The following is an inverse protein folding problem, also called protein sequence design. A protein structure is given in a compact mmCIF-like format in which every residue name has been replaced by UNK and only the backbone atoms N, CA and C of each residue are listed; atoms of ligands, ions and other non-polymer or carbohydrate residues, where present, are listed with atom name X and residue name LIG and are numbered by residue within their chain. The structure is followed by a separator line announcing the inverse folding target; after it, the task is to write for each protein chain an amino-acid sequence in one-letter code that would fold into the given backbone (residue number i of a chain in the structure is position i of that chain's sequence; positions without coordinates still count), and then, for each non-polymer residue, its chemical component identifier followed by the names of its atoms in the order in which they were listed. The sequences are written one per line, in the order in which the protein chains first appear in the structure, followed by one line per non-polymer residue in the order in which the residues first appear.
data_IF_346773292394
#
_entry.id   IF_346773292394
#
_cell.length_a   1.000
_cell.length_b   1.000
_cell.length_c   1.000
_cell.angle_alpha   90.00
_cell.angle_beta   90.00
_cell.angle_gamma   90.00
#
_symmetry.space_group_name_H-M   'P 1'
#
loop_
_entity.id
_entity.type
_entity.pdbx_description
1 polymer ?
#
# COMPACT_ATOMS: atom_id res chain seq x y z
N UNK A 1 -4.89 -25.13 2.43
CA UNK A 1 -6.10 -26.29 2.41
C UNK A 1 -6.68 -25.86 4.23
N UNK A 2 -6.34 -26.33 5.10
CA UNK A 2 -6.21 -26.51 6.31
C UNK A 2 -6.67 -25.23 7.13
N UNK A 3 -6.02 -23.96 6.56
CA UNK A 3 -5.88 -22.90 7.32
C UNK A 3 -7.17 -21.82 6.88
N UNK A 4 -7.95 -22.42 5.82
CA UNK A 4 -9.65 -22.12 5.58
C UNK A 4 -10.65 -22.55 6.32
N UNK A 5 -10.51 -23.89 6.35
CA UNK A 5 -11.29 -24.47 7.33
C UNK A 5 -10.92 -24.06 8.36
N UNK A 6 -9.74 -23.69 9.34
CA UNK A 6 -10.18 -22.73 10.68
C UNK A 6 -10.76 -21.76 10.76
N UNK A 7 -10.45 -20.83 9.57
CA UNK A 7 -11.00 -19.41 9.26
C UNK A 7 -12.37 -19.82 9.48
N UNK A 8 -12.84 -20.46 8.42
CA UNK A 8 -14.64 -20.74 8.60
C UNK A 8 -15.67 -21.06 9.54
N UNK A 9 -14.68 -22.05 10.61
CA UNK A 9 -14.97 -22.21 11.62
C UNK A 9 -15.05 -21.22 12.72
N UNK A 10 -14.11 -20.22 12.65
CA UNK A 10 -14.07 -19.31 13.69
C UNK A 10 -14.86 -18.23 12.96
N UNK A 11 -15.16 -18.36 11.55
CA UNK A 11 -16.62 -16.89 11.13
C UNK A 11 -17.64 -17.48 11.69
N UNK A 12 -17.93 -18.98 11.40
CA UNK A 12 -19.42 -19.54 11.60
C UNK A 12 -19.47 -19.03 13.63
N UNK A 13 -18.54 -19.27 14.16
CA UNK A 13 -18.48 -19.16 15.61
C UNK A 13 -18.75 -17.86 15.71
N UNK A 14 -18.05 -16.70 15.71
CA UNK A 14 -18.44 -15.27 15.20
C UNK A 14 -19.95 -15.23 15.18
N UNK A 15 -20.36 -15.43 13.87
CA UNK A 15 -21.52 -15.36 13.70
C UNK A 15 -22.70 -15.85 14.80
N UNK A 16 -22.16 -16.83 14.90
CA UNK A 16 -23.32 -17.89 15.86
C UNK A 16 -23.53 -16.79 16.83
N UNK A 17 -22.38 -15.84 17.85
CA UNK A 17 -22.21 -15.28 18.83
C UNK A 17 -22.86 -13.99 18.66
N UNK A 18 -22.68 -13.08 17.37
CA UNK A 18 -23.21 -11.88 16.85
C UNK A 18 -24.46 -12.06 16.91
N UNK A 19 -25.43 -13.06 15.59
CA UNK A 19 -25.90 -13.25 15.47
C UNK A 19 -27.40 -13.25 17.13
N UNK A 20 -27.08 -13.45 17.95
CA UNK A 20 -27.57 -13.40 19.02
C UNK A 20 -28.40 -11.94 19.59
N UNK A 21 -27.43 -11.01 18.96
CA UNK A 21 -27.52 -9.37 19.62
C UNK A 21 -28.83 -9.27 18.98
N UNK A 22 -28.81 -9.53 17.35
CA UNK A 22 -30.07 -8.98 17.00
C UNK A 22 -31.33 -9.88 16.54
N UNK A 23 -31.15 -10.97 17.75
CA UNK A 23 -32.41 -12.59 17.95
C UNK A 23 -33.57 -11.84 18.34
N UNK A 24 -33.68 -10.65 18.96
CA UNK A 24 -34.69 -9.73 18.91
C UNK A 24 -36.05 -8.93 18.02
N UNK A 25 -34.79 -8.42 17.34
CA UNK A 25 -35.28 -7.89 16.60
C UNK A 25 -35.66 -8.29 14.91
N UNK A 26 -37.05 -9.15 15.29
CA UNK A 26 -37.11 -10.09 13.97
C UNK A 26 -38.21 -8.82 12.97
N UNK A 27 -36.96 -8.44 11.46
CA UNK A 27 -37.17 -8.12 10.47
C UNK A 27 -35.97 -7.17 9.66
N UNK A 28 -35.92 -6.30 9.27
CA UNK A 28 -35.41 -5.85 8.15
C UNK A 28 -33.85 -5.78 8.52
N UNK A 29 -33.41 -5.18 10.27
CA UNK A 29 -32.49 -5.03 10.49
C UNK A 29 -31.29 -6.44 10.72
N UNK A 30 -32.09 -7.26 11.18
CA UNK A 30 -31.43 -8.80 11.32
C UNK A 30 -30.74 -9.15 9.87
N UNK A 31 -31.66 -9.15 9.04
CA UNK A 31 -31.63 -9.48 7.13
C UNK A 31 -30.78 -8.25 7.09
N UNK A 32 -30.43 -7.28 7.06
CA UNK A 32 -29.67 -6.43 6.75
C UNK A 32 -27.96 -6.71 7.22
N UNK A 33 -28.20 -7.30 8.84
CA UNK A 33 -26.51 -7.36 9.09
C UNK A 33 -26.02 -8.67 8.62
N UNK A 34 -26.95 -9.37 8.38
CA UNK A 34 -27.07 -11.27 8.10
C UNK A 34 -26.37 -11.24 6.61
N UNK A 35 -26.86 -9.76 5.84
CA UNK A 35 -26.19 -9.49 4.03
C UNK A 35 -25.17 -9.07 4.57
N UNK A 36 -24.84 -8.26 5.36
CA UNK A 36 -23.49 -7.64 5.74
C UNK A 36 -22.39 -8.37 6.04
N UNK A 37 -22.74 -9.33 6.92
CA UNK A 37 -21.51 -9.71 7.20
C UNK A 37 -21.50 -10.98 6.25
N UNK A 38 -21.88 -11.43 5.63
CA UNK A 38 -21.93 -12.65 4.64
C UNK A 38 -21.46 -12.13 3.24
N UNK A 39 -21.91 -11.07 2.88
CA UNK A 39 -21.24 -10.74 1.48
C UNK A 39 -20.16 -10.55 1.12
N UNK A 40 -18.74 -10.28 2.27
CA UNK A 40 -17.48 -10.08 2.00
C UNK A 40 -16.76 -11.48 2.16
N UNK A 41 -17.42 -11.86 2.39
CA UNK A 41 -16.82 -13.85 2.58
C UNK A 41 -17.20 -14.30 0.95
N UNK A 42 -18.58 -13.68 0.74
CA UNK A 42 -18.67 -14.60 -1.04
C UNK A 42 -17.82 -14.16 -1.79
N UNK A 43 -17.66 -12.51 -1.00
CA UNK A 43 -16.51 -11.41 -2.44
C UNK A 43 -15.46 -12.41 -2.48
N UNK A 44 -14.99 -12.56 -1.07
CA UNK A 44 -13.35 -13.15 -1.37
C UNK A 44 -13.37 -14.68 -1.98
N UNK A 45 -14.17 -15.35 -1.69
CA UNK A 45 -13.94 -16.36 -2.18
C UNK A 45 -14.54 -16.62 -3.74
N UNK A 46 -15.14 -15.41 -4.29
CA UNK A 46 -15.26 -15.25 -5.54
C UNK A 46 -14.45 -15.13 -6.50
N UNK A 47 -13.41 -14.39 -5.40
CA UNK A 47 -12.46 -13.59 -6.21
C UNK A 47 -11.62 -14.47 -6.58
N UNK A 48 -11.27 -15.45 -5.55
CA UNK A 48 -10.25 -16.35 -5.49
C UNK A 48 -10.89 -17.70 -6.05
N UNK A 49 -11.49 -18.05 -6.67
CA UNK A 49 -12.34 -18.62 -7.56
C UNK A 49 -12.03 -18.02 -8.72
N UNK A 50 -12.30 -17.03 -9.03
CA UNK A 50 -11.87 -16.38 -10.24
C UNK A 50 -10.59 -15.92 -10.66
N UNK A 51 -9.44 -16.20 -9.73
CA UNK A 51 -8.44 -15.50 -9.74
C UNK A 51 -7.50 -17.63 -10.17
N UNK A 52 -8.36 -18.65 -9.92
CA UNK A 52 -7.80 -20.09 -10.47
C UNK A 52 -8.17 -19.55 -12.11
N UNK A 53 -8.75 -18.69 -12.69
CA UNK A 53 -9.41 -18.72 -14.15
C UNK A 53 -8.02 -17.94 -14.38
N UNK A 54 -7.91 -18.27 -15.70
CA UNK A 54 -6.68 -17.30 -16.52
C UNK A 54 -7.51 -15.99 -17.00
N UNK A 55 -8.09 -15.15 -16.04
CA UNK A 55 -8.91 -14.18 -15.68
C UNK A 55 -7.53 -13.04 -16.06
N UNK A 56 -7.41 -12.32 -16.46
CA UNK A 56 -6.96 -11.09 -16.50
C UNK A 56 -7.47 -10.11 -15.75
N UNK A 57 -6.93 -10.02 -14.60
CA UNK A 57 -7.54 -9.12 -13.39
C UNK A 57 -6.89 -8.43 -13.50
N UNK A 58 -7.18 -6.90 -14.13
CA UNK A 58 -6.60 -5.58 -14.12
C UNK A 58 -6.72 -4.96 -12.99
N UNK A 59 -5.42 -4.73 -12.52
CA UNK A 59 -5.08 -4.05 -10.80
C UNK A 59 -5.30 -2.91 -10.96
N UNK A 60 -5.68 -1.94 -12.22
CA UNK A 60 -5.39 -0.84 -12.59
C UNK A 60 -7.29 -0.20 -12.53
N UNK A 61 -8.29 -1.52 -12.52
CA UNK A 61 -9.66 -0.42 -12.08
C UNK A 61 -9.76 -0.46 -10.77
N UNK A 62 -10.28 0.73 -10.60
CA UNK A 62 -10.75 0.96 -8.95
C UNK A 62 -11.27 0.93 -8.31
N UNK A 63 -12.73 -0.05 -9.23
CA UNK A 63 -13.68 -0.82 -8.71
C UNK A 63 -13.26 -1.87 -8.08
N UNK A 64 -11.90 -2.45 -8.67
CA UNK A 64 -11.80 -3.97 -8.37
C UNK A 64 -10.79 -3.63 -7.00
N UNK A 65 -9.75 -2.60 -7.11
CA UNK A 65 -8.97 -2.15 -6.01
C UNK A 65 -9.90 -1.79 -4.57
N UNK A 66 -10.92 -0.82 -4.74
CA UNK A 66 -11.48 -0.44 -3.97
C UNK A 66 -12.04 -1.87 -2.92
N UNK A 67 -13.35 -2.31 -4.05
CA UNK A 67 -13.80 -3.52 -3.76
C UNK A 67 -13.31 -4.85 -2.90
N UNK A 68 -12.33 -4.94 -3.35
CA UNK A 68 -11.06 -5.99 -2.53
C UNK A 68 -10.45 -5.55 -1.71
N UNK A 69 -10.01 -4.23 -1.06
CA UNK A 69 -9.81 -3.63 0.09
C UNK A 69 -11.14 -3.47 1.46
N UNK A 70 -12.21 -3.13 0.31
CA UNK A 70 -13.34 -3.20 1.87
C UNK A 70 -13.72 -4.65 1.99
N UNK A 71 -13.82 -5.89 0.72
CA UNK A 71 -13.56 -6.82 1.68
C UNK A 71 -12.73 -7.37 2.63
N UNK A 72 -11.63 -6.90 2.62
CA UNK A 72 -10.21 -7.38 3.18
C UNK A 72 -10.46 -6.30 4.91
N UNK A 73 -10.97 -5.05 5.01
CA UNK A 73 -10.83 -4.61 5.77
C UNK A 73 -12.14 -5.17 6.63
N UNK A 74 -13.59 -5.76 6.04
CA UNK A 74 -14.47 -6.59 7.01
C UNK A 74 -13.65 -7.31 7.69
N UNK A 75 -13.37 -7.95 6.65
CA UNK A 75 -12.41 -9.82 6.77
C UNK A 75 -11.70 -9.47 7.92
N UNK A 76 -10.52 -8.64 7.99
CA UNK A 76 -9.49 -8.16 8.78
C UNK A 76 -10.04 -7.75 10.18
N UNK A 77 -11.03 -7.00 10.25
CA UNK A 77 -12.00 -6.81 10.69
C UNK A 77 -12.68 -8.39 11.88
N UNK A 78 -13.49 -8.95 11.88
CA UNK A 78 -13.62 -9.55 12.28
C UNK A 78 -12.63 -10.63 13.44
N UNK A 79 -11.13 -10.43 13.24
CA UNK A 79 -10.40 -10.82 13.96
C UNK A 79 -10.21 -10.45 15.60
N UNK A 80 -10.74 -8.62 15.00
CA UNK A 80 -10.21 -7.87 16.85
C UNK A 80 -11.78 -8.57 17.65
N UNK A 81 -12.91 -8.87 16.25
CA UNK A 81 -14.06 -9.44 17.64
C UNK A 81 -14.01 -10.97 17.57
N UNK A 82 -13.00 -11.69 16.87
CA UNK A 82 -12.59 -13.35 17.46
C UNK A 82 -11.72 -13.17 18.43
N UNK A 83 -10.89 -12.34 18.80
CA UNK A 83 -9.83 -12.05 20.11
C UNK A 83 -10.81 -12.18 21.22
N UNK A 84 -11.50 -11.33 21.27
CA UNK A 84 -12.39 -10.98 22.87
C UNK A 84 -13.52 -12.63 22.32
N UNK A 85 -14.08 -13.12 21.77
CA UNK A 85 -14.40 -14.36 22.40
C UNK A 85 -13.73 -15.43 22.53
N UNK A 86 -12.34 -15.53 21.89
CA UNK A 86 -11.55 -16.45 21.86
C UNK A 86 -10.83 -16.42 23.74
N UNK A 87 -10.42 -14.59 24.32
CA UNK A 87 -10.54 -14.42 25.48
C UNK A 87 -11.78 -14.87 26.45
N UNK A 88 -13.11 -14.54 25.75
CA UNK A 88 -14.00 -15.61 26.66
C UNK A 88 -14.28 -17.17 26.29
N UNK A 89 -13.91 -17.41 25.75
CA UNK A 89 -13.88 -19.21 25.59
C UNK A 89 -12.68 -19.38 26.74
N UNK A 90 -12.10 -19.02 26.56
CA UNK A 90 -10.25 -19.19 27.51
C UNK A 90 -10.83 -19.10 28.77
N UNK A 91 -12.02 -18.15 28.71
CA UNK A 91 -12.28 -17.89 31.01
C UNK A 91 -12.83 -19.20 31.04
N UNK A 92 -13.69 -19.72 30.18
CA UNK A 92 -14.88 -20.79 30.33
C UNK A 92 -14.12 -21.58 30.45
N UNK A 93 -13.47 -22.20 29.65
CA UNK A 93 -12.36 -23.29 29.61
C UNK A 93 -11.58 -23.57 30.78
N UNK A 94 -11.32 -22.23 31.23
CA UNK A 94 -10.05 -22.28 32.79
C UNK A 94 -11.11 -22.64 33.73
N UNK A 95 -12.35 -21.93 33.55
CA UNK A 95 -13.46 -22.46 34.72
C UNK A 95 -13.52 -23.33 34.88
N UNK A 96 -14.07 -24.36 33.39
CA UNK A 96 -14.47 -25.66 33.48
C UNK A 96 -13.49 -26.44 33.97
N UNK A 97 -11.72 -26.93 33.65
CA UNK A 97 -10.56 -27.06 34.09
C UNK A 97 -10.91 -27.45 35.58
N UNK A 98 -10.64 -25.77 36.19
CA UNK A 98 -10.72 -26.15 37.44
C UNK A 98 -11.93 -26.69 38.76
N UNK A 99 -13.17 -26.37 38.06
CA UNK A 99 -14.61 -26.96 38.14
C UNK A 99 -14.30 -28.92 38.42
N UNK A 100 -13.73 -29.05 37.11
CA UNK A 100 -13.57 -30.72 36.76
C UNK A 100 -12.72 -31.37 38.13
N UNK A 101 -11.41 -30.56 38.39
CA UNK A 101 -11.11 -30.94 39.53
C UNK A 101 -11.80 -30.58 40.78
N UNK A 102 -12.58 -29.71 40.97
CA UNK A 102 -13.04 -29.35 42.39
C UNK A 102 -14.38 -29.74 42.54
N UNK A 103 -14.82 -30.83 43.58
CA UNK A 103 -16.04 -31.05 44.19
C UNK A 103 -17.07 -30.36 43.89
N UNK A 104 -17.07 -28.88 43.68
CA UNK A 104 -18.16 -28.20 43.17
C UNK A 104 -19.16 -28.51 41.94
N UNK A 105 -20.11 -28.21 42.17
CA UNK A 105 -21.36 -28.15 40.87
C UNK A 105 -20.62 -27.56 39.64
N UNK A 106 -21.10 -27.83 38.59
CA UNK A 106 -20.79 -27.30 37.05
C UNK A 106 -21.72 -26.11 36.77
N UNK A 107 -22.91 -26.05 37.86
CA UNK A 107 -23.94 -24.49 37.12
C UNK A 107 -23.07 -23.16 37.58
N UNK A 108 -22.39 -22.90 38.11
CA UNK A 108 -21.88 -21.97 39.07
C UNK A 108 -20.98 -21.57 37.40
N UNK A 109 -20.41 -22.21 36.11
CA UNK A 109 -19.29 -21.74 35.37
C UNK A 109 -20.55 -20.68 34.37
N UNK A 110 -21.46 -21.28 33.69
CA UNK A 110 -22.30 -20.34 32.95
C UNK A 110 -22.90 -19.32 33.43
N UNK A 111 -22.59 -18.10 33.00
CA UNK A 111 -22.88 -16.51 33.52
C UNK A 111 -23.25 -15.83 32.12
N UNK A 112 -24.70 -16.03 31.69
CA UNK A 112 -25.02 -15.54 30.19
C UNK A 112 -25.00 -13.83 30.34
N UNK A 113 -25.35 -13.23 31.46
CA UNK A 113 -24.73 -11.59 31.15
C UNK A 113 -23.50 -11.41 30.91
N UNK A 114 -22.57 -12.19 31.58
CA UNK A 114 -20.98 -11.53 30.88
C UNK A 114 -20.96 -12.36 29.82
N UNK A 115 -21.25 -13.63 28.97
CA UNK A 115 -21.14 -14.09 27.81
C UNK A 115 -22.16 -12.90 26.77
N UNK A 116 -22.80 -12.62 26.84
CA UNK A 116 -23.26 -11.07 26.29
C UNK A 116 -22.87 -10.07 26.21
N UNK A 117 -22.56 -9.62 27.19
CA UNK A 117 -21.73 -8.58 27.15
C UNK A 117 -20.28 -8.68 26.30
N UNK A 118 -19.39 -9.86 26.53
CA UNK A 118 -18.43 -10.24 26.10
C UNK A 118 -18.46 -10.13 24.22
N UNK A 119 -20.11 -10.47 24.12
CA UNK A 119 -20.60 -10.54 22.60
C UNK A 119 -20.64 -9.34 22.64
N UNK A 120 -21.19 -8.36 22.89
CA UNK A 120 -21.36 -7.10 22.91
C UNK A 120 -20.07 -5.78 22.78
N UNK A 121 -18.68 -6.16 23.70
CA UNK A 121 -17.42 -5.78 23.23
C UNK A 121 -16.63 -6.25 21.79
N UNK A 122 -17.14 -7.31 21.25
CA UNK A 122 -16.40 -8.30 20.15
C UNK A 122 -17.52 -7.87 18.89
N UNK A 123 -18.90 -7.25 19.14
CA UNK A 123 -19.16 -6.49 18.19
C UNK A 123 -18.49 -4.05 18.02
N UNK A 124 -18.06 -4.15 19.10
CA UNK A 124 -18.04 -2.94 19.33
C UNK A 124 -16.51 -2.76 18.98
N UNK A 125 -15.91 -4.03 19.34
CA UNK A 125 -14.37 -4.21 18.67
C UNK A 125 -13.83 -3.87 17.29
N UNK A 126 -15.24 -4.78 16.62
CA UNK A 126 -15.31 -5.39 15.27
C UNK A 126 -15.51 -3.80 14.46
N UNK A 127 -16.63 -3.02 15.07
CA UNK A 127 -17.28 -1.78 14.39
C UNK A 127 -16.03 -0.89 14.59
N UNK A 128 -15.05 -0.57 15.56
CA UNK A 128 -13.88 -0.15 15.79
C UNK A 128 -12.95 -0.16 14.91
N UNK A 129 -12.17 -1.36 14.45
CA UNK A 129 -11.12 -2.00 13.77
C UNK A 129 -11.99 -1.12 12.74
N UNK A 130 -13.04 -1.44 12.04
CA UNK A 130 -13.29 -1.27 10.82
C UNK A 130 -13.21 0.88 10.80
N UNK A 131 -13.59 1.23 11.40
CA UNK A 131 -13.81 2.58 11.92
C UNK A 131 -11.95 2.93 11.64
N UNK A 132 -11.10 2.21 12.53
CA UNK A 132 -9.66 2.88 12.17
C UNK A 132 -9.07 2.17 11.12
N UNK A 133 -9.56 1.25 10.34
CA UNK A 133 -8.95 1.07 8.35
C UNK A 133 -9.28 2.16 7.90
N UNK A 134 -10.58 2.82 8.01
CA UNK A 134 -11.55 3.87 7.57
C UNK A 134 -10.48 5.33 7.27
N UNK A 135 -10.65 5.51 9.00
CA UNK A 135 -9.64 6.25 9.47
C UNK A 135 -8.26 6.29 8.78
N UNK A 136 -7.65 5.03 8.40
CA UNK A 136 -6.42 5.20 8.40
C UNK A 136 -5.87 5.45 6.83
N UNK A 137 -7.49 4.96 5.84
CA UNK A 137 -7.14 5.26 4.49
C UNK A 137 -7.03 6.45 4.20
N UNK A 138 -7.99 7.57 5.22
CA UNK A 138 -7.84 9.11 4.95
C UNK A 138 -6.94 9.50 5.52
N UNK A 139 -6.31 9.22 6.48
CA UNK A 139 -5.08 9.20 6.94
C UNK A 139 -3.84 9.65 6.34
N UNK A 140 -3.34 8.78 5.63
CA UNK A 140 -2.82 8.54 4.63
C UNK A 140 -2.14 9.77 3.50
N UNK A 141 -3.19 10.58 3.53
CA UNK A 141 -3.06 11.33 2.41
C UNK A 141 -2.84 12.59 2.80
N UNK A 142 -1.67 12.82 4.12
CA UNK A 142 -1.11 13.92 3.84
C UNK A 142 0.47 14.15 3.78
N UNK A 143 1.35 14.54 3.63
CA UNK A 143 2.46 14.82 3.14
C UNK A 143 2.92 15.01 4.01
N UNK A 144 4.24 15.12 4.58
CA UNK A 144 5.12 15.44 5.74
C UNK A 144 6.37 15.77 4.64
N UNK A 145 6.62 17.47 4.92
CA UNK A 145 8.00 17.87 4.56
C UNK A 145 8.95 17.64 5.76
N UNK A 146 9.97 16.89 5.29
CA UNK A 146 10.95 16.57 5.96
C UNK A 146 12.25 17.29 5.50
N UNK A 147 12.99 18.51 6.43
CA UNK A 147 13.84 18.81 6.15
C UNK A 147 15.29 18.34 6.82
N UNK A 148 16.48 18.45 5.41
CA UNK A 148 17.67 17.20 6.04
C UNK A 148 18.55 18.44 6.07
N UNK A 149 19.80 18.81 6.44
CA UNK A 149 20.88 19.64 6.22
C UNK A 149 22.05 18.83 5.61
N UNK A 150 22.57 18.63 4.64
CA UNK A 150 23.46 18.26 4.61
C UNK A 150 25.33 18.69 4.10
N UNK A 151 26.49 18.69 4.57
CA UNK A 151 27.65 19.59 4.41
C UNK A 151 27.79 18.56 3.85
N UNK A 152 29.39 19.17 2.70
CA UNK A 152 30.12 18.78 2.66
C UNK A 152 31.43 19.52 2.02
N UNK A 153 32.67 19.07 2.37
CA UNK A 153 33.91 19.88 2.65
C UNK A 153 34.05 20.47 1.24
N UNK A 154 33.67 19.56 0.41
CA UNK A 154 34.51 19.67 -1.38
C UNK A 154 33.15 20.30 -1.59
N UNK A 155 31.97 20.70 -1.42
CA UNK A 155 30.86 21.69 -1.87
C UNK A 155 31.43 22.79 -2.94
N UNK A 156 31.51 22.71 -4.22
CA UNK A 156 31.77 24.43 -5.06
C UNK A 156 30.64 25.24 -4.25
N UNK A 157 31.39 26.43 -4.11
CA UNK A 157 30.64 27.53 -3.56
C UNK A 157 29.18 27.99 -4.51
N UNK A 158 29.48 27.77 -5.40
CA UNK A 158 28.04 27.68 -6.54
C UNK A 158 27.01 26.77 -6.24
N UNK A 159 27.22 25.94 -5.36
CA UNK A 159 26.18 25.29 -4.94
C UNK A 159 26.17 25.70 -3.33
N UNK A 160 26.41 26.52 -2.82
CA UNK A 160 25.70 26.91 -1.74
C UNK A 160 24.13 27.04 -1.62
N UNK A 161 23.28 26.29 -0.49
CA UNK A 161 22.00 25.98 0.46
C UNK A 161 21.47 25.57 -1.07
N UNK A 162 22.07 24.65 -1.82
CA UNK A 162 21.53 23.97 -3.17
C UNK A 162 20.35 23.08 -2.19
N UNK A 163 19.40 23.36 -3.31
CA UNK A 163 18.09 22.86 -2.52
C UNK A 163 17.84 21.24 -3.57
N UNK A 164 17.84 20.64 -2.38
CA UNK A 164 17.47 19.12 -3.93
C UNK A 164 15.48 18.56 -2.87
N UNK A 165 14.87 18.27 -3.82
CA UNK A 165 13.51 17.78 -3.42
C UNK A 165 13.81 16.23 -3.57
N UNK A 166 13.71 15.24 -3.06
CA UNK A 166 13.69 13.88 -3.11
C UNK A 166 12.17 13.07 -3.13
N UNK A 167 12.08 12.45 -4.02
CA UNK A 167 10.86 11.55 -3.66
C UNK A 167 11.07 10.20 -4.19
N UNK A 168 10.09 9.55 -3.76
CA UNK A 168 10.37 8.14 -3.42
C UNK A 168 8.94 7.07 -3.31
N UNK A 169 9.08 5.75 -4.67
CA UNK A 169 7.85 5.08 -4.33
C UNK A 169 6.70 5.92 -4.50
N UNK A 170 6.07 6.91 -5.97
CA UNK A 170 5.08 7.49 -6.45
C UNK A 170 4.05 6.18 -6.68
N UNK A 171 4.46 5.23 -7.29
CA UNK A 171 2.81 4.41 -7.15
C UNK A 171 2.08 4.82 -8.04
N UNK A 172 1.97 4.94 -9.13
CA UNK A 172 0.91 5.53 -9.39
C UNK A 172 -0.54 5.07 -9.45
N UNK A 173 -0.83 4.14 -9.68
CA UNK A 173 -2.01 3.64 -9.54
C UNK A 173 -2.33 3.49 -8.41
N UNK A 174 -1.91 3.90 -6.96
CA UNK A 174 -2.52 4.67 -5.61
C UNK A 174 -3.26 5.74 -5.85
N UNK A 175 -2.74 6.28 -6.77
CA UNK A 175 -3.64 7.89 -7.09
C UNK A 175 -5.23 7.92 -7.46
N UNK A 176 -6.24 7.89 -7.02
CA UNK A 176 -7.66 8.24 -7.36
C UNK A 176 -7.66 9.03 -8.26
N UNK A 177 -7.26 10.39 -8.42
CA UNK A 177 -7.05 10.97 -9.45
C UNK A 177 -6.20 12.18 -9.75
N UNK A 178 -5.81 12.63 -10.77
CA UNK A 178 -4.88 13.66 -11.54
C UNK A 178 -4.69 14.60 -10.47
N UNK A 179 -6.13 15.68 -10.10
CA UNK A 179 -6.32 16.51 -8.80
C UNK A 179 -5.70 16.40 -7.65
N UNK A 180 -5.58 15.16 -6.94
CA UNK A 180 -4.53 14.98 -5.89
C UNK A 180 -3.30 15.02 -6.06
N UNK A 181 -2.84 14.66 -7.57
CA UNK A 181 -1.45 14.23 -7.89
C UNK A 181 -1.03 16.17 -8.15
N UNK A 182 -1.93 16.58 -8.63
CA UNK A 182 -1.74 17.92 -9.35
C UNK A 182 -1.56 18.78 -8.07
N UNK A 183 -1.83 18.86 -6.92
CA UNK A 183 -2.00 19.30 -5.35
C UNK A 183 -0.54 19.42 -4.78
N UNK A 184 -0.16 18.09 -4.99
CA UNK A 184 1.09 17.48 -4.58
C UNK A 184 2.45 18.47 -5.27
N UNK A 185 2.43 17.98 -6.49
CA UNK A 185 3.28 18.60 -7.84
C UNK A 185 3.39 20.11 -7.08
N UNK A 186 2.05 21.13 -6.96
CA UNK A 186 1.90 22.57 -6.56
C UNK A 186 2.74 22.81 -5.43
N UNK A 187 2.39 21.85 -3.96
CA UNK A 187 3.13 21.69 -3.24
C UNK A 187 4.88 21.32 -3.04
N UNK A 188 5.12 21.03 -4.07
CA UNK A 188 6.70 20.62 -4.53
C UNK A 188 7.38 22.14 -5.13
N UNK A 189 6.42 22.72 -6.16
CA UNK A 189 7.00 23.54 -6.90
C UNK A 189 6.98 25.07 -6.11
N UNK A 190 6.20 25.00 -4.91
CA UNK A 190 6.28 26.53 -3.80
C UNK A 190 7.39 25.86 -3.24
N UNK A 191 7.86 24.93 -3.23
CA UNK A 191 9.35 25.14 -2.25
C UNK A 191 10.95 25.52 -3.40
N UNK A 192 10.29 25.69 -4.19
CA UNK A 192 11.34 25.63 -5.23
C UNK A 192 13.14 25.38 -5.12
N UNK A 193 12.56 24.10 -5.26
CA UNK A 193 13.96 23.13 -5.84
C UNK A 193 14.86 23.88 -6.89
N UNK A 194 16.20 23.46 -6.20
CA UNK A 194 17.23 23.62 -7.62
C UNK A 194 17.40 22.58 -8.32
N UNK A 195 17.06 20.95 -7.55
CA UNK A 195 17.01 20.44 -8.27
C UNK A 195 15.85 19.03 -7.29
N UNK A 196 15.10 18.21 -8.76
CA UNK A 196 14.03 17.36 -8.17
C UNK A 196 14.67 15.79 -8.09
N UNK A 197 15.08 15.19 -7.57
CA UNK A 197 15.10 13.45 -7.58
C UNK A 197 14.36 12.29 -7.62
N UNK A 198 14.01 11.87 -8.07
CA UNK A 198 12.67 10.66 -7.72
C UNK A 198 13.52 8.90 -7.84
N UNK A 199 13.38 8.48 -6.73
CA UNK A 199 14.15 7.20 -6.41
C UNK A 199 13.93 6.07 -6.67
N UNK A 200 12.58 6.24 -7.90
CA UNK A 200 12.24 4.99 -8.72
C UNK A 200 11.11 4.33 -7.84
N UNK A 201 10.57 3.40 -8.65
CA UNK A 201 9.04 3.15 -8.20
C UNK A 201 7.72 4.02 -8.59
N UNK A 202 8.45 4.60 -9.70
CA UNK A 202 7.15 5.12 -10.22
C UNK A 202 5.41 4.91 -10.59
N UNK A 203 6.04 4.09 -11.19
CA UNK A 203 4.65 3.13 -11.60
C UNK A 203 4.87 1.57 -10.62
N UNK A 204 3.69 0.75 -10.56
CA UNK A 204 3.38 -0.46 -9.94
C UNK A 204 3.10 -1.56 -10.59
N UNK A 205 3.07 -1.44 -11.41
CA UNK A 205 2.68 -2.52 -13.05
C UNK A 205 3.31 -2.32 -14.19
N UNK A 206 3.23 -1.12 -14.78
CA UNK A 206 3.32 -0.92 -16.24
C UNK A 206 3.19 0.69 -16.50
N UNK A 207 4.54 1.10 -18.03
CA UNK A 207 4.50 2.09 -18.17
C UNK A 207 3.11 3.07 -18.29
N UNK A 208 2.07 2.38 -18.88
CA UNK A 208 0.94 2.99 -19.20
C UNK A 208 0.23 3.37 -17.99
N UNK A 209 0.77 3.67 -16.75
CA UNK A 209 0.10 4.57 -15.59
C UNK A 209 0.49 5.80 -15.48
N UNK A 210 1.45 5.96 -16.05
CA UNK A 210 1.94 7.33 -16.35
C UNK A 210 0.80 8.15 -17.01
N UNK A 211 0.12 8.11 -17.88
CA UNK A 211 -0.74 8.44 -19.54
C UNK A 211 -1.71 9.16 -18.72
N UNK A 212 -2.57 8.89 -17.56
CA UNK A 212 -3.26 10.03 -17.31
C UNK A 212 -2.81 11.15 -15.62
N UNK A 213 -1.50 10.91 -15.82
CA UNK A 213 -0.97 11.58 -14.70
C UNK A 213 0.57 12.72 -15.41
N UNK A 214 -0.01 12.48 -16.80
CA UNK A 214 1.71 12.94 -17.71
C UNK A 214 1.35 14.10 -17.56
N UNK A 215 0.55 14.82 -18.16
CA UNK A 215 0.39 16.45 -17.84
C UNK A 215 1.04 17.01 -16.62
N UNK A 216 0.52 16.34 -15.13
CA UNK A 216 0.63 16.80 -13.86
C UNK A 216 2.24 16.45 -13.70
N UNK A 217 2.76 15.69 -13.81
CA UNK A 217 3.86 15.35 -13.95
C UNK A 217 4.95 16.47 -14.31
N UNK A 218 4.36 16.33 -15.75
CA UNK A 218 6.05 17.77 -16.58
C UNK A 218 5.65 18.76 -16.09
N UNK A 219 4.45 18.89 -14.66
CA UNK A 219 4.64 20.61 -14.30
C UNK A 219 5.55 20.59 -13.05
N UNK A 220 5.93 19.90 -12.72
CA UNK A 220 7.24 19.46 -11.78
C UNK A 220 8.50 20.27 -12.06
N UNK A 221 8.82 21.29 -11.40
CA UNK A 221 9.79 22.84 -11.64
C UNK A 221 10.71 22.35 -10.95
N UNK A 222 12.19 22.08 -11.59
CA UNK A 222 13.30 22.45 -10.69
C UNK A 222 14.63 23.29 -11.66
N UNK A 223 14.88 24.24 -10.99
CA UNK A 223 16.30 24.95 -12.69
C UNK A 223 17.08 23.95 -12.80
N UNK A 224 17.87 23.05 -12.40
CA UNK A 224 18.46 21.87 -12.55
C UNK A 224 18.00 20.46 -13.30
N UNK A 225 16.54 20.91 -13.26
CA UNK A 225 16.02 19.92 -13.88
C UNK A 225 15.42 18.78 -13.11
N UNK A 226 14.54 17.65 -13.52
CA UNK A 226 13.98 16.25 -12.81
C UNK A 226 14.38 15.17 -13.21
N UNK A 227 15.78 14.21 -12.51
CA UNK A 227 16.06 13.47 -12.73
C UNK A 227 15.41 12.08 -11.93
N UNK A 228 15.57 10.83 -12.61
CA UNK A 228 14.88 9.45 -11.62
C UNK A 228 15.54 8.26 -12.26
N UNK A 229 15.74 7.44 -11.23
CA UNK A 229 16.32 6.59 -11.71
C UNK A 229 14.91 5.21 -11.68
N UNK A 230 15.21 3.46 -12.08
CA UNK A 230 14.24 3.05 -12.31
C UNK A 230 14.10 2.45 -10.54
N UNK A 231 12.97 2.03 -10.04
CA UNK A 231 13.30 1.16 -9.04
C UNK A 231 12.53 -0.74 -9.01
N UNK A 232 12.19 -1.47 -8.24
CA UNK A 232 11.95 -2.63 -8.75
C UNK A 232 10.61 -2.74 -9.42
N UNK A 233 9.24 -1.86 -9.20
CA UNK A 233 8.42 -1.91 -10.15
C UNK A 233 8.25 -1.51 -11.32
N UNK A 234 9.39 -0.57 -11.69
CA UNK A 234 9.23 0.22 -13.16
C UNK A 234 9.29 -0.91 -14.23
N UNK A 235 10.11 -2.17 -13.99
CA UNK A 235 10.67 -3.32 -15.22
C UNK A 235 9.17 -3.87 -15.63
N UNK A 236 8.20 -3.49 -14.73
CA UNK A 236 7.13 -4.28 -15.30
C UNK A 236 7.02 -5.95 -14.82
N UNK A 237 7.72 -6.27 -14.23
CA UNK A 237 8.45 -8.02 -13.71
C UNK A 237 7.09 -8.12 -12.95
N UNK A 238 6.04 -7.65 -12.19
CA UNK A 238 4.97 -7.65 -11.94
C UNK A 238 3.20 -7.80 -13.16
N UNK A 239 3.62 -7.85 -14.12
CA UNK A 239 2.60 -8.18 -14.97
C UNK A 239 3.07 -9.67 -15.66
N UNK A 240 2.16 -9.87 -16.22
CA UNK A 240 1.98 -11.24 -17.23
C UNK A 240 2.08 -11.19 -18.71
N UNK A 241 3.26 -10.80 -18.84
CA UNK A 241 3.02 -10.57 -20.46
C UNK A 241 3.20 -11.59 -21.27
N UNK A 242 1.96 -11.28 -22.62
CA UNK A 242 1.82 -12.59 -23.27
C UNK A 242 2.97 -12.57 -24.19
N UNK A 243 4.08 -12.07 -24.53
CA UNK A 243 5.34 -12.34 -25.06
C UNK A 243 6.21 -11.08 -24.77
N UNK A 244 7.56 -11.19 -24.95
CA UNK A 244 8.60 -10.40 -24.70
C UNK A 244 8.67 -9.32 -25.13
N UNK A 245 8.38 -9.46 -26.51
CA UNK A 245 7.88 -7.88 -27.55
C UNK A 245 7.19 -6.64 -26.67
N UNK A 246 6.12 -7.30 -25.81
CA UNK A 246 5.31 -6.28 -24.78
C UNK A 246 5.80 -5.90 -23.83
N UNK A 247 6.77 -6.89 -23.26
CA UNK A 247 7.74 -6.26 -22.12
C UNK A 247 8.74 -5.19 -22.50
N UNK A 248 9.60 -5.72 -23.33
CA UNK A 248 10.33 -4.63 -24.27
C UNK A 248 9.98 -3.09 -24.74
N UNK A 249 8.19 -3.40 -24.94
CA UNK A 249 7.78 -2.34 -25.51
C UNK A 249 7.12 -1.57 -24.23
N UNK A 250 6.98 -2.39 -23.10
CA UNK A 250 6.80 -1.10 -22.18
C UNK A 250 7.77 -0.46 -21.58
N UNK A 251 9.21 -0.83 -21.74
CA UNK A 251 9.78 -0.70 -21.36
C UNK A 251 9.90 0.69 -21.81
N UNK A 252 10.48 0.78 -23.14
CA UNK A 252 10.64 1.55 -24.23
C UNK A 252 9.48 2.62 -23.91
N UNK A 253 7.79 2.58 -23.55
CA UNK A 253 7.09 3.15 -23.49
C UNK A 253 7.57 4.16 -22.24
N UNK A 254 7.83 3.71 -21.12
CA UNK A 254 8.42 4.23 -20.16
C UNK A 254 9.45 5.01 -20.08
N UNK A 255 10.02 4.96 -20.47
CA UNK A 255 11.80 6.08 -21.58
C UNK A 255 10.77 7.15 -22.00
N UNK A 256 10.35 6.71 -22.84
CA UNK A 256 9.53 7.85 -24.12
C UNK A 256 8.61 8.77 -23.23
N UNK A 257 7.99 7.90 -22.34
CA UNK A 257 7.16 8.84 -21.34
C UNK A 257 8.03 9.60 -20.40
N UNK A 258 8.82 9.47 -19.41
CA UNK A 258 10.15 10.13 -19.00
C UNK A 258 10.72 11.54 -19.73
N UNK A 259 10.65 10.71 -21.33
CA UNK A 259 11.32 12.26 -22.03
C UNK A 259 9.92 13.07 -22.38
N UNK A 260 8.83 12.50 -22.39
CA UNK A 260 8.19 13.96 -22.91
C UNK A 260 7.40 14.28 -21.65
N UNK A 261 7.88 14.29 -20.43
CA UNK A 261 7.68 15.07 -18.94
C UNK A 261 8.74 15.59 -19.33
N UNK A 262 10.19 15.68 -19.91
CA UNK A 262 11.14 16.65 -19.43
C UNK A 262 11.91 15.80 -18.28
N UNK A 263 12.16 15.10 -17.93
CA UNK A 263 12.62 14.27 -17.34
C UNK A 263 13.82 13.33 -17.22
N UNK A 264 14.72 13.24 -16.98
CA UNK A 264 16.13 12.34 -17.06
C UNK A 264 16.34 10.93 -16.48
N UNK A 265 15.97 9.97 -16.74
CA UNK A 265 15.58 9.18 -16.73
C UNK A 265 17.28 8.45 -16.82
N UNK A 266 18.04 8.07 -15.89
CA UNK A 266 19.42 7.96 -15.23
C UNK A 266 19.39 5.79 -15.14
N UNK A 267 20.22 5.41 -16.16
CA UNK A 267 20.71 3.93 -16.38
C UNK A 267 21.67 3.19 -16.26
N UNK A 268 22.22 3.34 -14.67
CA UNK A 268 23.96 3.70 -14.28
C UNK A 268 24.65 4.59 -15.14
N UNK A 269 24.01 5.36 -14.74
CA UNK A 269 24.77 6.90 -15.15
C UNK A 269 25.05 7.82 -14.42
N UNK A 270 26.21 8.32 -15.19
CA UNK A 270 26.65 9.81 -13.98
C UNK A 270 26.37 11.33 -15.40
N UNK A 271 25.14 12.05 -14.60
CA UNK A 271 25.37 13.39 -15.07
C UNK A 271 26.29 14.32 -14.63
N UNK A 272 26.84 15.19 -15.09
CA UNK A 272 27.69 16.29 -14.49
C UNK A 272 26.58 17.59 -14.70
N UNK A 273 26.17 18.41 -13.35
CA UNK A 273 24.99 19.54 -13.16
C UNK A 273 26.11 20.52 -13.26
N UNK A 274 26.68 21.45 -14.11
CA UNK A 274 26.87 22.50 -14.12
C UNK A 274 26.08 24.27 -13.63
N UNK A 275 26.85 24.86 -12.62
CA UNK A 275 26.33 26.21 -12.27
C UNK A 275 26.32 27.11 -13.41
N UNK A 276 25.27 27.79 -13.71
CA UNK A 276 25.33 28.38 -14.46
C UNK A 276 26.09 29.91 -14.89
N UNK A 277 26.89 30.36 -13.75
CA UNK A 277 27.63 31.10 -13.79
C UNK A 277 28.87 30.91 -13.43
N UNK A 278 29.66 29.62 -13.37
CA UNK A 278 30.64 29.47 -13.40
C UNK A 278 31.18 27.84 -13.64
N UNK A 279 32.15 27.24 -14.21
CA UNK A 279 32.40 26.29 -14.42
C UNK A 279 32.45 25.07 -12.94
N UNK A 280 32.16 25.61 -12.20
CA UNK A 280 31.60 24.43 -10.70
C UNK A 280 30.50 23.19 -11.24
N UNK A 281 31.08 22.16 -11.27
CA UNK A 281 29.43 21.15 -11.13
C UNK A 281 29.61 20.22 -9.91
N UNK A 282 28.03 19.38 -9.70
CA UNK A 282 28.08 18.66 -8.93
C UNK A 282 27.58 17.45 -9.77
N UNK A 283 28.33 16.17 -8.89
CA UNK A 283 27.99 14.79 -10.07
C UNK A 283 26.80 14.15 -9.55
N UNK A 284 25.41 14.13 -10.23
CA UNK A 284 24.40 13.09 -10.33
C UNK A 284 24.76 11.39 -10.68
N UNK A 285 24.88 10.88 -9.78
CA UNK A 285 25.06 9.29 -10.26
C UNK A 285 24.29 8.73 -9.85
N UNK A 286 23.10 8.18 -10.63
CA UNK A 286 21.95 7.08 -10.75
C UNK A 286 22.08 6.01 -11.01
N UNK A 287 22.10 5.47 -9.97
CA UNK A 287 22.08 3.75 -10.02
C UNK A 287 20.73 2.84 -10.40
N UNK A 288 20.20 2.06 -11.23
CA UNK A 288 19.23 1.42 -11.22
C UNK A 288 18.99 0.56 -9.98
N UNK A 289 17.93 0.07 -9.80
CA UNK A 289 17.46 -0.57 -9.09
C UNK A 289 18.47 -1.83 -8.40
N UNK A 290 18.80 -1.02 -7.17
CA UNK A 290 19.85 -2.17 -6.03
C UNK A 290 19.36 -2.98 -5.13
N UNK A 291 18.18 -3.64 -5.25
CA UNK A 291 17.85 -4.56 -4.16
C UNK A 291 18.42 -5.56 -3.16
N UNK A 292 18.67 -5.21 -2.44
CA UNK A 292 19.44 -5.93 -1.04
C UNK A 292 18.66 -7.18 -1.05
N UNK A 293 17.17 -7.47 -1.31
CA UNK A 293 17.14 -8.32 -1.49
C UNK A 293 16.81 -9.75 -2.25
N UNK A 294 17.28 -10.95 -2.16
CA UNK A 294 17.34 -11.90 -3.38
C UNK A 294 15.91 -12.23 -3.90
N UNK A 295 14.69 -11.56 -3.36
CA UNK A 295 13.35 -11.52 -4.24
C UNK A 295 13.06 -10.59 -4.89
N UNK A 296 14.35 -9.37 -5.61
CA UNK A 296 13.63 -8.57 -6.34
C UNK A 296 14.47 -8.81 -7.33
N UNK A 297 14.39 -7.96 -8.71
CA UNK A 297 15.22 -7.58 -9.32
C UNK A 297 16.64 -6.57 -9.03
N UNK A 298 17.49 -7.28 -9.47
CA UNK A 298 18.89 -6.20 -9.20
C UNK A 298 19.50 -5.93 -10.43
N UNK A 299 19.09 -5.07 -11.04
CA UNK A 299 19.59 -4.36 -12.18
C UNK A 299 21.04 -3.50 -12.49
N UNK A 300 20.99 -2.89 -10.86
CA UNK A 300 21.70 -1.55 -11.16
C UNK A 300 22.99 -2.18 -10.78
N UNK A 301 24.48 -1.44 -11.33
CA UNK A 301 25.52 -1.22 -11.46
C UNK A 301 26.22 -0.21 -10.77
N UNK A 302 26.61 0.12 -9.47
CA UNK A 302 26.91 1.19 -9.20
C UNK A 302 28.48 1.39 -9.48
N UNK A 303 29.60 0.17 -9.96
CA UNK A 303 30.90 0.26 -10.36
C UNK A 303 31.14 0.94 -11.86
N UNK A 304 29.99 0.40 -12.48
CA UNK A 304 29.33 1.00 -14.01
C UNK A 304 28.79 1.92 -13.49
N UNK A 305 28.09 2.79 -12.67
CA UNK A 305 27.53 4.35 -12.74
C UNK A 305 28.71 5.17 -12.31
N UNK A 306 29.83 4.69 -11.78
CA UNK A 306 31.12 5.56 -10.99
C UNK A 306 31.74 5.27 -12.25
N UNK A 307 31.68 4.83 -13.36
CA UNK A 307 32.91 4.92 -14.70
C UNK A 307 32.58 6.50 -15.02
N UNK A 308 34.00 7.26 -14.48
CA UNK A 308 34.78 8.84 -15.14
C UNK A 308 34.10 9.68 -13.84
N UNK A 309 33.86 9.16 -12.47
CA UNK A 309 34.44 9.94 -10.80
C UNK A 309 36.00 9.66 -10.67
#
# INVERSE_FOLDING_TARGET
MWIFAIVFIADFYLWSSLKKLFKTQRGFLYNAFKVFYWIPEFAVCLVLLLSLLPLNFDAQNTFSTVTLGLTLIIFLSKFSALIVLFIEFLIRFFQWLFFAISDKSIKTIYRPKRVLLMIKFSFIGFLATIVLFVFGIFSTRTYNIEKIEIEFENLPKSFENFKIIHISDLHLVSWTSAELLDKSVKAINKLEADLILITGDLVSFKANEILPFLDVLSDLKAQYGVYNVLGNHDYGDYVKWNNWQEMVQNMEDFESLNLQMGWNLLKDEIVRVFSPDSFEYISIIGVENWSKSRHFNHQGDIDVALQGV
#
